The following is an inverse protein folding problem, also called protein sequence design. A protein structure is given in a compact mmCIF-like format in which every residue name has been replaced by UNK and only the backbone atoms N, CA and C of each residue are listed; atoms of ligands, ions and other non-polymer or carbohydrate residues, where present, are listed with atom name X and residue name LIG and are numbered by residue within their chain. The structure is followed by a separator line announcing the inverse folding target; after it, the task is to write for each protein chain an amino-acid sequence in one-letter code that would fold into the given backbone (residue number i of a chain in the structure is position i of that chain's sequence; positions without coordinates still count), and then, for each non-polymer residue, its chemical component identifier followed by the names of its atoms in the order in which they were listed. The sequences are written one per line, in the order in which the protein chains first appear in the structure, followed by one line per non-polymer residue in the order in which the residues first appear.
data_IF_541546223029
#
_entry.id   IF_541546223029
#
_cell.length_a   1.000
_cell.length_b   1.000
_cell.length_c   1.000
_cell.angle_alpha   90.00
_cell.angle_beta   90.00
_cell.angle_gamma   90.00
#
_symmetry.space_group_name_H-M   'P 1'
#
loop_
_entity.id
_entity.type
_entity.pdbx_description
1 polymer ?
#
# COMPACT_ATOMS: atom_id res chain seq x y z
N UNK A 1 -3.63 -0.57 6.77
CA UNK A 1 -3.07 -0.10 5.82
C UNK A 1 -2.08 0.30 5.70
N UNK A 2 -1.72 0.92 6.39
CA UNK A 2 -0.47 1.88 6.76
C UNK A 2 0.45 1.29 7.46
N UNK A 3 0.13 0.05 8.38
CA UNK A 3 1.20 -0.64 8.88
C UNK A 3 1.56 -1.67 7.89
N UNK A 4 1.37 -2.57 7.02
CA UNK A 4 1.56 -3.45 6.06
C UNK A 4 2.37 -2.45 5.42
N UNK A 5 1.72 -1.24 4.80
CA UNK A 5 3.07 -0.37 3.88
C UNK A 5 4.05 0.22 4.59
N UNK A 6 4.18 0.49 5.56
CA UNK A 6 5.18 0.37 6.47
C UNK A 6 6.47 -0.59 6.35
N UNK A 7 5.71 -1.49 6.66
CA UNK A 7 6.05 -3.24 6.48
C UNK A 7 6.97 -3.36 5.01
N UNK A 8 6.48 -2.86 4.05
CA UNK A 8 6.90 -3.04 2.74
C UNK A 8 8.29 -2.00 2.72
N UNK A 9 7.65 -0.68 3.03
CA UNK A 9 8.96 0.16 2.95
C UNK A 9 10.10 -0.55 3.80
N UNK A 10 10.01 -0.86 5.07
CA UNK A 10 11.20 -1.74 5.80
C UNK A 10 11.41 -3.17 5.00
N UNK A 11 10.74 -3.92 4.39
CA UNK A 11 11.51 -5.27 3.79
C UNK A 11 12.56 -4.50 2.59
N UNK A 12 11.94 -3.63 2.03
CA UNK A 12 12.20 -2.94 0.92
C UNK A 12 13.93 -1.78 1.14
N UNK A 13 14.24 -1.83 1.99
CA UNK A 13 14.76 -1.06 2.71
C UNK A 13 16.20 -1.61 2.18
N UNK A 14 17.40 -0.67 1.24
CA UNK A 14 18.54 -0.69 0.75
C UNK A 14 18.44 -2.07 0.01
N UNK A 15 17.31 -3.24 -0.61
CA UNK A 15 17.36 -3.80 -1.27
C UNK A 15 17.93 -3.01 -3.11
N UNK A 16 18.41 -3.47 -3.61
CA UNK A 16 18.55 -3.49 -4.89
C UNK A 16 17.54 -4.54 -5.99
N UNK A 17 17.59 -4.09 -6.98
CA UNK A 17 16.81 -4.86 -7.95
C UNK A 17 17.17 -6.19 -8.19
N UNK A 18 18.61 -6.77 -8.27
CA UNK A 18 18.86 -7.76 -8.47
C UNK A 18 18.89 -8.81 -7.13
N UNK A 19 18.78 -8.16 -6.35
CA UNK A 19 18.84 -8.63 -5.30
C UNK A 19 17.67 -9.76 -5.12
N UNK A 20 16.38 -8.40 -4.77
CA UNK A 20 14.97 -8.35 -5.01
C UNK A 20 14.70 -9.88 -5.94
N UNK A 21 14.88 -9.79 -7.51
CA UNK A 21 14.45 -10.27 -8.30
C UNK A 21 15.32 -12.15 -8.07
N UNK A 22 16.36 -12.12 -6.70
CA UNK A 22 16.77 -13.72 -6.57
C UNK A 22 16.10 -14.26 -5.64
N UNK A 23 15.61 -13.35 -4.49
CA UNK A 23 15.19 -13.50 -3.38
C UNK A 23 13.58 -13.79 -3.53
N UNK A 24 13.09 -14.85 -3.64
CA UNK A 24 11.53 -15.50 -3.89
C UNK A 24 10.98 -15.01 -2.68
N UNK A 25 11.75 -15.64 -1.16
CA UNK A 25 10.81 -15.21 0.09
C UNK A 25 10.56 -14.01 0.20
N UNK A 26 11.53 -12.82 0.24
CA UNK A 26 11.15 -11.82 -0.16
C UNK A 26 9.75 -11.17 -1.10
N UNK A 27 10.13 -11.60 -2.09
CA UNK A 27 9.36 -11.44 -3.35
C UNK A 27 7.59 -11.90 -2.88
N UNK A 28 7.77 -12.62 -2.33
CA UNK A 28 6.77 -13.87 -1.65
C UNK A 28 5.70 -12.91 -0.65
N UNK A 29 7.11 -12.43 0.81
CA UNK A 29 6.34 -11.68 1.38
C UNK A 29 5.77 -10.27 0.94
N UNK A 30 6.64 -9.54 0.12
CA UNK A 30 6.32 -8.35 -0.24
C UNK A 30 5.05 -8.53 -1.24
N UNK A 31 5.00 -9.55 -1.94
CA UNK A 31 3.45 -9.42 -2.69
C UNK A 31 2.63 -9.69 -1.67
N UNK A 32 2.39 -10.56 -0.55
CA UNK A 32 1.67 -10.67 0.14
C UNK A 32 1.06 -9.79 1.08
N UNK A 33 1.95 -8.66 1.14
CA UNK A 33 1.85 -7.57 1.61
C UNK A 33 0.51 -6.76 1.02
N UNK A 34 0.73 -6.32 0.36
CA UNK A 34 0.78 -5.34 -1.19
C UNK A 34 -0.89 -6.03 -1.65
N UNK A 35 -1.13 -7.68 -1.60
CA UNK A 35 -2.48 -8.12 -1.37
C UNK A 35 -2.95 -7.62 -0.22
N UNK A 36 -2.95 -7.32 0.85
CA UNK A 36 -3.15 -7.05 2.24
C UNK A 36 -3.77 -5.52 2.11
N UNK A 37 -2.70 -4.76 1.86
CA UNK A 37 -2.69 -3.54 1.27
C UNK A 37 -4.54 -3.30 0.29
N UNK A 38 -4.26 -3.79 -0.83
CA UNK A 38 -5.17 -3.94 -1.52
C UNK A 38 -6.47 -4.48 -1.09
N UNK A 39 -6.65 -5.34 -0.35
CA UNK A 39 -7.94 -5.64 0.65
C UNK A 39 -8.04 -4.82 1.54
N UNK A 40 -7.64 -3.97 2.39
CA UNK A 40 -7.67 -3.27 2.90
C UNK A 40 -8.64 -2.10 2.68
N UNK A 41 -7.92 -1.67 1.22
CA UNK A 41 -8.46 -0.54 0.24
C UNK A 41 -10.17 -0.87 -0.12
N UNK A 42 -10.30 -1.93 -0.27
CA UNK A 42 -11.42 -2.33 -0.73
C UNK A 42 -12.56 -2.10 0.38
N UNK A 43 -12.16 -2.71 1.28
CA UNK A 43 -13.23 -2.50 2.63
C UNK A 43 -13.29 -1.16 3.17
N UNK A 44 -12.82 0.00 2.21
CA UNK A 44 -13.13 1.05 3.13
C UNK A 44 -14.16 1.69 2.17
N UNK A 45 -15.49 2.12 3.06
CA UNK A 45 -16.45 2.95 2.41
C UNK A 45 -16.18 3.74 1.37
N UNK A 46 -17.17 3.68 0.17
CA UNK A 46 -17.44 4.54 -0.83
C UNK A 46 -17.05 5.89 -0.15
N UNK A 47 -18.03 6.80 0.50
CA UNK A 47 -17.98 8.03 0.83
C UNK A 47 -16.45 8.34 1.38
N UNK A 48 -15.63 7.23 2.20
CA UNK A 48 -14.49 7.92 2.70
C UNK A 48 -13.32 7.56 1.28
N UNK A 49 -13.79 6.74 0.26
CA UNK A 49 -12.84 6.49 -1.01
C UNK A 49 -13.00 7.72 -1.78
N UNK A 50 -14.09 8.41 -1.69
CA UNK A 50 -14.77 10.14 -2.44
C UNK A 50 -14.29 10.94 -1.87
N UNK A 51 -14.16 10.91 -0.56
CA UNK A 51 -13.53 12.33 0.17
C UNK A 51 -12.18 12.39 -0.27
N UNK A 52 -11.35 11.04 -0.22
CA UNK A 52 -9.78 10.90 -0.19
C UNK A 52 -9.37 10.54 -1.67
N UNK A 53 -10.12 11.03 -2.51
CA UNK A 53 -10.12 10.95 -4.10
C UNK A 53 -8.77 10.68 -4.87
N UNK A 54 -8.23 11.70 -4.10
CA UNK A 54 -6.44 11.91 -4.51
C UNK A 54 -5.91 11.08 -4.77
N UNK A 55 -6.06 9.61 -3.52
CA UNK A 55 -5.50 8.11 -3.79
C UNK A 55 -6.04 7.81 -4.84
N UNK A 56 -5.59 6.86 -5.79
CA UNK A 56 -5.83 5.95 -6.59
C UNK A 56 -6.50 4.88 -5.88
N UNK A 57 -7.43 4.98 -5.40
CA UNK A 57 -8.07 4.00 -4.55
C UNK A 57 -8.38 3.06 -5.62
N UNK A 58 -9.22 2.83 -6.62
CA UNK A 58 -9.02 2.00 -7.66
C UNK A 58 -7.91 1.30 -7.98
N UNK A 59 -7.40 1.51 -8.44
CA UNK A 59 -5.73 1.00 -8.72
C UNK A 59 -5.08 0.26 -7.88
N UNK A 60 -5.12 0.45 -6.62
CA UNK A 60 -4.47 -0.03 -5.26
C UNK A 60 -5.67 -1.28 -5.36
N UNK A 61 -6.73 -1.49 -5.00
CA UNK A 61 -7.39 -2.58 -5.31
C UNK A 61 -7.71 -3.35 -6.11
N UNK A 62 -7.30 -2.74 -7.77
CA UNK A 62 -6.99 -3.76 -8.51
C UNK A 62 -5.27 -4.11 -8.69
N UNK A 63 -4.59 -3.94 -7.56
CA UNK A 63 -3.21 -4.68 -7.55
C UNK A 63 -3.35 -5.68 -6.99
N UNK A 64 -4.35 -5.97 -6.47
CA UNK A 64 -5.04 -7.35 -5.97
C UNK A 64 -5.02 -8.66 -6.91
N UNK A 65 -5.96 -8.49 -7.66
CA UNK A 65 -6.44 -9.04 -8.71
C UNK A 65 -5.33 -9.53 -9.98
N UNK A 66 -4.55 -8.10 -9.93
CA UNK A 66 -3.15 -8.45 -11.22
C UNK A 66 -2.23 -9.39 -10.59
N UNK A 67 -2.13 -9.29 -8.96
CA UNK A 67 -0.66 -10.03 -8.15
C UNK A 67 -1.42 -11.52 -8.37
N UNK A 68 -2.52 -11.67 -7.87
CA UNK A 68 -3.66 -13.11 -7.77
C UNK A 68 -3.67 -14.04 -9.03
N UNK A 69 -3.91 -13.09 -10.26
CA UNK A 69 -4.07 -13.76 -11.45
C UNK A 69 -2.56 -14.00 -12.39
N UNK A 70 -1.52 -13.68 -11.76
CA UNK A 70 -0.37 -13.55 -12.16
C UNK A 70 0.15 -15.38 -11.43
N UNK A 71 -0.76 -16.12 -11.10
CA UNK A 71 -0.52 -17.52 -10.13
C UNK A 71 0.81 -18.72 -11.01
N UNK A 72 0.99 -18.24 -12.40
CA UNK A 72 2.36 -18.56 -13.04
C UNK A 72 3.71 -18.24 -12.79
N UNK A 73 3.49 -16.72 -12.34
CA UNK A 73 4.66 -16.08 -12.56
C UNK A 73 4.39 -14.32 -12.03
N UNK A 74 4.63 -14.19 -11.01
CA UNK A 74 3.95 -13.11 -10.51
C UNK A 74 5.01 -11.95 -11.41
N UNK A 75 4.69 -10.93 -11.68
CA UNK A 75 5.13 -9.75 -12.56
C UNK A 75 6.23 -8.42 -11.51
N UNK A 76 7.55 -9.42 -11.21
CA UNK A 76 8.44 -8.48 -10.54
C UNK A 76 8.31 -7.24 -10.94
N UNK A 77 8.27 -7.27 -11.86
CA UNK A 77 8.51 -5.65 -12.16
C UNK A 77 7.51 -4.67 -11.75
N UNK A 78 6.69 -4.86 -11.97
CA UNK A 78 4.94 -4.32 -11.31
C UNK A 78 5.39 -4.63 -9.88
N UNK A 79 5.85 -5.40 -9.25
CA UNK A 79 5.69 -5.31 -7.75
C UNK A 79 6.70 -4.40 -7.11
N UNK A 80 7.99 -4.40 -7.66
CA UNK A 80 9.21 -3.44 -7.61
C UNK A 80 8.64 -2.27 -7.70
N UNK A 81 8.24 -1.52 -8.49
CA UNK A 81 8.09 -0.55 -9.05
C UNK A 81 6.84 -0.03 -8.12
N UNK A 82 5.84 -0.86 -7.80
CA UNK A 82 4.68 -0.42 -7.01
C UNK A 82 5.38 -0.19 -5.39
N UNK A 83 6.54 -1.23 -4.82
CA UNK A 83 7.11 -1.02 -3.41
C UNK A 83 8.02 0.40 -3.67
N UNK A 84 8.47 0.67 -5.02
CA UNK A 84 9.35 1.90 -5.16
C UNK A 84 8.95 3.11 -5.31
N UNK A 85 7.41 3.63 -5.70
CA UNK A 85 6.72 4.56 -5.95
C UNK A 85 5.41 4.46 -5.71
N UNK A 86 4.75 3.78 -5.51
CA UNK A 86 3.57 3.97 -4.95
C UNK A 86 3.29 3.38 -3.66
N UNK A 87 3.81 2.19 -3.09
CA UNK A 87 3.78 2.61 -1.69
C UNK A 87 4.08 3.58 -1.04
N UNK A 88 5.25 4.48 -1.17
CA UNK A 88 5.48 5.56 -0.12
C UNK A 88 4.57 6.55 -0.55
N UNK A 89 4.27 6.52 -1.51
CA UNK A 89 3.58 7.84 -1.50
C UNK A 89 2.26 7.52 -1.02
N UNK A 90 1.41 6.30 -0.87
CA UNK A 90 0.46 5.84 -0.17
C UNK A 90 0.64 6.08 1.62
N UNK A 91 1.47 5.84 1.71
CA UNK A 91 1.65 5.96 3.26
C UNK A 91 1.95 7.66 3.26
N UNK A 92 2.38 8.35 2.94
CA UNK A 92 2.48 10.20 3.18
C UNK A 92 1.19 10.09 3.33
N UNK A 93 -0.02 9.80 2.05
CA UNK A 93 -1.38 10.15 2.18
C UNK A 93 -2.00 9.96 3.07
N UNK A 94 -2.32 8.78 3.38
CA UNK A 94 -2.57 8.01 4.59
C UNK A 94 -2.11 8.56 5.67
N UNK A 95 -0.91 8.39 6.15
CA UNK A 95 0.21 9.63 7.32
C UNK A 95 -0.61 11.00 7.39
N UNK A 96 -0.80 11.68 6.28
CA UNK A 96 -1.59 13.08 6.20
C UNK A 96 -3.06 13.28 6.94
N UNK A 97 -3.88 12.01 5.81
CA UNK A 97 -5.05 11.57 6.74
C UNK A 97 -5.51 11.38 8.05
N UNK A 98 -4.74 10.69 8.42
CA UNK A 98 -4.52 9.92 10.44
C UNK A 98 -4.20 11.38 11.02
N UNK A 99 -3.29 12.26 10.73
CA UNK A 99 -2.64 13.21 11.48
C UNK A 99 -3.73 14.15 11.09
N UNK A 100 -4.61 14.63 10.26
CA UNK A 100 -5.55 15.55 10.24
C UNK A 100 -7.09 15.58 11.07
N UNK A 101 -7.16 13.66 10.94
CA UNK A 101 -8.30 13.36 11.86
C UNK A 101 -8.30 13.27 13.17
N UNK A 102 -6.71 13.35 13.83
CA UNK A 102 -6.36 13.33 15.36
C UNK A 102 -6.35 15.08 15.44
N UNK A 103 -6.22 15.81 14.83
CA UNK A 103 -6.20 17.31 14.84
C UNK A 103 -8.02 17.60 15.23
N UNK A 104 -8.47 17.01 14.22
CA UNK A 104 -9.73 18.02 14.55
C UNK A 104 -10.78 17.53 15.58
N UNK A 105 -10.13 15.89 16.28
CA UNK A 105 -10.91 15.30 17.57
C UNK A 105 -9.93 15.91 18.28
N UNK A 106 -9.00 16.60 18.47
CA UNK A 106 -8.62 17.75 19.83
C UNK A 106 -9.65 18.66 19.62
N UNK A 107 -9.36 19.44 18.45
CA UNK A 107 -10.07 20.48 18.56
C UNK A 107 -11.93 20.76 19.04
N UNK A 108 -12.37 19.10 18.95
CA UNK A 108 -13.99 18.95 19.07
C UNK A 108 -14.03 18.43 20.42
N UNK A 109 -13.08 17.81 21.27
CA UNK A 109 -12.90 17.99 22.79
C UNK A 109 -12.70 19.31 23.50
N UNK A 110 -12.14 20.19 22.97
CA UNK A 110 -11.51 21.22 23.82
C UNK A 110 -12.98 22.80 24.00
N UNK A 111 -14.17 22.04 23.40
CA UNK A 111 -15.10 23.18 23.74
C UNK A 111 -16.15 21.72 24.14
#
# INVERSE_FOLDING_TARGET
MLDNSNRVLSYMRDVKRRDFEQDEKLQLAVTRLLEIIGEAAANLSQEFREEHSTIPWGQIIGMRNRLIHAYFHVDLEVVWNTTQTAVPSLVQQITAIVTKMDEKQADDSND
#
